data_IF_945569326725
#
_entry.id   IF_945569326725
#
_cell.length_a   1.000
_cell.length_b   1.000
_cell.length_c   1.000
_cell.angle_alpha   90.00
_cell.angle_beta   90.00
_cell.angle_gamma   90.00
#
_symmetry.space_group_name_H-M   'P 1'
#
loop_
_entity.id
_entity.type
_entity.pdbx_description
1 polymer ?
#
# COMPACT_ATOMS: atom_id res chain seq x y z
N UNK A 1 16.11 -1.97 15.56
CA UNK A 1 15.34 -1.70 16.44
C UNK A 1 14.51 -0.75 17.01
N UNK A 2 14.85 0.55 16.60
CA UNK A 2 14.16 1.61 17.15
C UNK A 2 13.57 2.11 16.11
N UNK A 3 13.68 1.97 14.70
CA UNK A 3 13.34 2.59 13.12
C UNK A 3 11.76 1.49 13.48
N UNK A 4 11.99 0.42 13.40
CA UNK A 4 11.75 -0.94 13.56
C UNK A 4 10.09 -0.46 14.35
N UNK A 5 10.34 0.00 15.97
CA UNK A 5 9.26 0.22 16.65
C UNK A 5 8.67 1.05 16.19
N UNK A 6 9.11 2.49 15.62
CA UNK A 6 8.66 3.42 15.12
C UNK A 6 7.22 3.60 13.82
N UNK A 7 8.54 2.80 12.97
CA UNK A 7 7.60 2.02 11.88
C UNK A 7 6.36 1.59 11.96
N UNK A 8 6.78 0.61 13.26
CA UNK A 8 5.58 -0.45 13.47
C UNK A 8 4.50 0.71 14.33
N UNK A 9 4.61 1.49 15.32
CA UNK A 9 3.85 2.32 15.75
C UNK A 9 2.82 2.99 14.41
N UNK A 10 3.50 3.65 13.80
CA UNK A 10 3.10 4.54 12.84
C UNK A 10 2.33 4.19 11.79
N UNK A 11 2.89 2.36 11.53
CA UNK A 11 1.81 1.62 10.88
C UNK A 11 0.63 1.31 11.78
N UNK A 12 0.67 0.92 12.91
CA UNK A 12 -0.91 0.33 14.07
C UNK A 12 -1.19 2.05 13.85
N UNK A 13 -1.07 3.23 14.50
CA UNK A 13 -1.36 4.21 14.58
C UNK A 13 -2.23 4.48 12.99
N UNK A 14 -1.97 4.41 11.75
CA UNK A 14 -2.18 4.39 10.52
C UNK A 14 -3.21 3.04 10.21
N UNK A 15 -3.39 2.19 11.02
CA UNK A 15 -4.23 1.41 10.54
C UNK A 15 -5.29 1.65 11.83
N UNK A 16 -5.44 2.24 12.76
CA UNK A 16 -6.07 3.14 13.29
C UNK A 16 -7.27 4.12 12.87
N UNK A 17 -6.40 4.62 11.92
CA UNK A 17 -7.36 4.98 10.46
C UNK A 17 -7.26 4.95 9.41
N UNK A 18 -7.36 3.75 9.13
CA UNK A 18 -8.01 3.05 7.94
C UNK A 18 -9.50 3.46 8.14
N UNK A 19 -9.62 4.71 7.02
CA UNK A 19 -10.72 4.84 6.14
C UNK A 19 -11.42 3.53 6.09
N UNK A 20 -12.71 3.74 6.79
CA UNK A 20 -13.24 2.43 6.82
C UNK A 20 -14.15 2.40 5.09
N UNK A 21 -14.13 1.00 4.73
CA UNK A 21 -14.74 1.08 2.89
C UNK A 21 -16.09 1.62 3.13
N UNK A 22 -16.91 2.84 1.94
CA UNK A 22 -17.52 3.55 1.90
C UNK A 22 -18.31 2.51 1.23
N UNK A 23 -19.71 2.10 1.29
CA UNK A 23 -20.79 1.39 1.00
C UNK A 23 -22.05 1.94 0.63
N UNK A 24 -22.16 1.42 -0.50
CA UNK A 24 -23.64 1.95 -1.12
C UNK A 24 -24.63 0.41 -0.97
N UNK A 25 -25.24 0.63 -0.68
CA UNK A 25 -26.53 -0.47 -0.21
C UNK A 25 -27.75 -0.23 -1.42
N UNK A 26 -27.65 -1.16 -2.14
CA UNK A 26 -28.98 -1.35 -2.92
C UNK A 26 -29.95 -2.50 -1.94
N UNK A 27 -31.59 -1.94 -1.57
CA UNK A 27 -32.01 -3.10 -1.22
C UNK A 27 -33.51 -1.90 -2.03
N UNK A 28 -34.16 -2.90 -2.76
CA UNK A 28 -35.72 -2.15 -2.62
C UNK A 28 -36.37 -2.29 -1.17
N UNK A 29 -37.25 -0.98 -1.75
CA UNK A 29 -38.00 -0.70 -0.76
C UNK A 29 -39.32 -1.73 -0.72
N UNK A 30 -39.10 -2.30 0.52
CA UNK A 30 -39.89 -3.61 0.60
C UNK A 30 -39.77 -3.68 2.21
N UNK A 31 -41.04 -3.58 3.35
CA UNK A 31 -41.46 -3.50 4.44
C UNK A 31 -39.98 -3.37 5.42
N UNK A 32 -39.31 -2.19 5.17
CA UNK A 32 -38.04 -1.67 6.10
C UNK A 32 -37.13 -2.38 5.75
N UNK A 33 -36.80 -3.62 5.04
CA UNK A 33 -35.56 -4.40 4.62
C UNK A 33 -34.46 -3.76 4.40
N UNK A 34 -34.13 -2.75 4.09
CA UNK A 34 -33.22 -1.63 3.89
C UNK A 34 -32.95 -1.41 5.32
N UNK A 35 -33.50 -1.19 6.53
CA UNK A 35 -33.10 -1.06 7.65
C UNK A 35 -32.75 -1.75 8.21
N UNK A 36 -33.23 -3.07 7.97
CA UNK A 36 -33.04 -4.58 8.83
C UNK A 36 -31.64 -5.15 8.13
N UNK A 37 -31.75 -4.95 6.81
CA UNK A 37 -30.18 -5.96 6.18
C UNK A 37 -29.07 -4.62 6.86
N UNK A 38 -29.18 -2.95 6.76
CA UNK A 38 -28.26 -1.98 7.43
C UNK A 38 -27.77 -2.40 8.75
N UNK A 39 -28.88 -2.99 9.90
CA UNK A 39 -28.62 -3.31 10.99
C UNK A 39 -27.82 -4.25 11.27
N UNK A 40 -28.22 -5.44 10.61
CA UNK A 40 -27.04 -6.60 10.14
C UNK A 40 -26.01 -6.84 10.14
N UNK A 41 -25.52 -5.49 8.77
CA UNK A 41 -24.41 -5.56 8.22
C UNK A 41 -23.97 -4.65 9.37
N UNK A 42 -24.38 -3.27 9.80
CA UNK A 42 -23.34 -2.80 10.68
C UNK A 42 -23.50 -3.78 12.24
N UNK A 43 -23.95 -4.68 12.81
CA UNK A 43 -23.80 -5.38 13.34
C UNK A 43 -22.01 -6.08 13.40
N UNK A 44 -22.12 -6.69 12.58
CA UNK A 44 -21.03 -7.93 12.35
C UNK A 44 -19.74 -6.97 11.23
N UNK A 45 -20.27 -5.55 10.94
CA UNK A 45 -18.60 -4.98 10.10
C UNK A 45 -18.92 -3.53 10.47
N UNK A 46 -19.27 -3.18 11.81
CA UNK A 46 -19.08 -1.44 12.03
C UNK A 46 -18.05 -0.72 11.80
N UNK A 47 -17.16 -1.89 12.42
CA UNK A 47 -15.45 -1.59 12.35
C UNK A 47 -14.63 -1.41 11.26
N UNK A 48 -15.33 -1.74 10.06
CA UNK A 48 -14.82 -2.01 8.80
C UNK A 48 -15.29 -1.41 7.26
N UNK A 49 -17.09 -1.39 7.73
CA UNK A 49 -17.81 -1.01 6.85
C UNK A 49 -18.66 0.54 7.56
N UNK A 50 -18.43 1.40 6.58
CA UNK A 50 -19.31 2.88 6.24
C UNK A 50 -20.39 2.74 5.36
N UNK A 51 -21.83 2.71 5.85
CA UNK A 51 -22.94 2.15 4.69
C UNK A 51 -22.83 4.20 4.61
N UNK A 52 -23.02 4.82 3.64
CA UNK A 52 -22.57 6.04 3.02
C UNK A 52 -23.95 6.37 2.46
N UNK A 53 -24.49 5.00 1.68
CA UNK A 53 -26.09 5.74 0.90
C UNK A 53 -26.86 4.14 0.90
N UNK A 54 -28.05 4.25 0.73
CA UNK A 54 -28.93 3.63 0.63
C UNK A 54 -30.05 3.91 -0.28
N UNK A 55 -30.34 2.73 -1.73
CA UNK A 55 -30.55 2.81 -3.15
C UNK A 55 -31.93 2.02 -3.06
N UNK A 56 -32.56 2.42 -3.09
CA UNK A 56 -34.03 1.57 -3.45
C UNK A 56 -34.77 1.39 -4.63
N UNK A 57 -33.65 1.95 -5.76
CA UNK A 57 -34.37 2.00 -7.07
C UNK A 57 -32.64 2.04 -7.74
N UNK A 58 -33.16 1.63 -9.11
CA UNK A 58 -31.45 1.59 -10.14
C UNK A 58 -31.40 2.81 -10.43
N UNK A 59 -31.97 3.51 -10.98
CA UNK A 59 -31.78 4.85 -11.33
C UNK A 59 -30.99 6.14 -10.31
N UNK A 60 -30.44 5.55 -9.11
CA UNK A 60 -29.90 5.80 -8.19
C UNK A 60 -28.45 5.45 -7.86
N UNK A 61 -27.80 4.36 -9.30
CA UNK A 61 -26.84 4.49 -8.96
C UNK A 61 -26.05 5.30 -9.49
N UNK A 62 -26.56 5.82 -10.75
CA UNK A 62 -25.65 7.52 -11.16
C UNK A 62 -25.44 8.42 -9.94
N UNK A 63 -26.15 8.20 -8.88
CA UNK A 63 -25.57 9.34 -7.99
C UNK A 63 -24.31 9.03 -7.12
N UNK A 64 -24.70 7.81 -7.00
CA UNK A 64 -23.60 6.91 -6.36
C UNK A 64 -21.77 8.16 -6.44
N UNK A 65 -21.67 8.72 -5.14
CA UNK A 65 -20.34 9.43 -4.66
C UNK A 65 -19.31 8.54 -3.83
N UNK A 66 -17.82 8.99 -4.18
CA UNK A 66 -16.96 8.31 -3.14
C UNK A 66 -17.53 6.93 -2.52
N UNK A 67 -17.64 6.45 -3.41
CA UNK A 67 -18.37 4.96 -2.45
C UNK A 67 -17.25 3.64 -3.15
N UNK A 68 -16.89 2.73 -2.29
CA UNK A 68 -15.92 1.59 -2.43
C UNK A 68 -16.14 0.50 -3.33
N UNK A 69 -17.51 -0.12 -2.13
CA UNK A 69 -18.07 -1.27 -2.83
C UNK A 69 -20.01 -0.65 -3.15
N UNK A 70 -20.15 -1.32 -3.62
CA UNK A 70 -21.70 -1.79 -3.83
C UNK A 70 -22.33 -3.25 -3.02
N UNK A 71 -23.18 -2.67 -2.09
CA UNK A 71 -23.82 -4.33 -1.63
C UNK A 71 -25.70 -4.06 -2.30
N UNK A 72 -26.15 -5.36 -2.92
CA UNK A 72 -27.32 -5.67 -3.50
C UNK A 72 -27.69 -6.78 -2.50
N UNK A 73 -28.95 -6.68 -2.16
CA UNK A 73 -29.77 -7.59 -1.93
C UNK A 73 -30.91 -8.51 -2.93
N UNK A 74 -30.40 -8.19 -4.40
CA UNK A 74 -31.08 -8.38 -5.79
C UNK A 74 -30.36 -8.58 -6.47
N UNK A 75 -30.14 -9.36 -7.66
CA UNK A 75 -29.15 -9.48 -8.79
C UNK A 75 -29.42 -8.04 -9.59
N UNK A 76 -28.81 -6.97 -10.16
CA UNK A 76 -28.39 -6.06 -10.70
C UNK A 76 -28.24 -6.08 -12.10
N UNK A 77 -28.51 -5.44 -12.86
CA UNK A 77 -27.72 -5.73 -14.41
C UNK A 77 -27.10 -4.11 -14.91
N UNK A 78 -26.66 -3.29 -14.08
CA UNK A 78 -26.05 -1.71 -14.09
C UNK A 78 -24.80 -2.20 -14.35
N UNK A 79 -23.65 -1.81 -15.12
CA UNK A 79 -22.51 -1.52 -15.58
C UNK A 79 -21.94 -0.57 -14.78
N UNK A 80 -21.27 -0.62 -13.78
CA UNK A 80 -20.46 0.01 -13.16
C UNK A 80 -18.72 -0.45 -12.96
N UNK A 81 -18.04 0.75 -12.26
CA UNK A 81 -16.56 0.53 -12.82
C UNK A 81 -16.66 0.18 -10.69
N UNK A 82 -17.51 -0.04 -9.51
CA UNK A 82 -17.75 0.33 -8.22
C UNK A 82 -17.24 -1.63 -8.26
N UNK A 83 -17.25 -2.01 -7.40
CA UNK A 83 -16.88 -3.58 -7.28
C UNK A 83 -18.16 -3.50 -6.11
N UNK A 84 -19.11 -4.87 -7.02
CA UNK A 84 -20.41 -5.11 -6.47
C UNK A 84 -20.32 -6.65 -6.10
N UNK A 85 -21.23 -6.90 -4.62
CA UNK A 85 -21.33 -8.09 -4.21
C UNK A 85 -22.51 -7.95 -3.89
N UNK A 86 -23.22 -9.42 -4.08
CA UNK A 86 -25.10 -9.67 -3.99
C UNK A 86 -24.52 -10.33 -2.47
N UNK A 87 -25.62 -10.13 -1.15
CA UNK A 87 -25.91 -10.97 -0.33
C UNK A 87 -27.18 -10.93 -0.17
N UNK A 88 -27.38 -12.20 0.42
CA UNK A 88 -28.85 -12.30 0.83
C UNK A 88 -29.25 -11.39 2.22
N UNK A 89 -30.30 -11.11 2.60
CA UNK A 89 -30.62 -10.39 3.84
C UNK A 89 -30.82 -10.79 4.82
N UNK A 90 -30.45 -12.05 5.07
CA UNK A 90 -29.70 -12.48 6.69
C UNK A 90 -28.44 -12.32 6.28
N UNK A 91 -27.59 -12.22 6.15
CA UNK A 91 -26.04 -12.05 5.45
C UNK A 91 -25.89 -13.36 6.00
N UNK A 92 -26.02 -14.35 5.41
CA UNK A 92 -25.52 -15.74 6.27
C UNK A 92 -24.03 -16.48 6.27
N UNK A 93 -23.66 -17.30 6.51
CA UNK A 93 -22.13 -17.59 6.79
C UNK A 93 -21.54 -17.01 5.28
N UNK A 94 -21.98 -18.01 4.34
CA UNK A 94 -21.18 -17.63 3.13
C UNK A 94 -21.25 -16.22 2.29
N UNK A 95 -22.44 -15.18 2.76
CA UNK A 95 -22.29 -13.98 1.98
C UNK A 95 -21.43 -13.02 3.09
N UNK A 96 -20.92 -13.44 4.30
CA UNK A 96 -20.31 -13.13 5.64
C UNK A 96 -18.67 -13.60 4.86
N UNK A 97 -18.38 -14.72 4.25
CA UNK A 97 -17.10 -14.92 3.63
C UNK A 97 -16.78 -14.32 2.57
N UNK A 98 -17.62 -14.25 1.27
CA UNK A 98 -17.78 -13.48 0.51
C UNK A 98 -17.39 -11.85 0.35
N UNK A 99 -18.04 -11.18 1.21
CA UNK A 99 -18.07 -10.06 2.00
C UNK A 99 -16.39 -9.68 2.69
N UNK A 100 -16.16 -10.62 3.12
CA UNK A 100 -14.52 -10.55 3.82
C UNK A 100 -13.91 -10.55 2.52
N UNK A 101 -13.71 -11.61 1.95
CA UNK A 101 -13.15 -11.52 0.93
C UNK A 101 -13.06 -10.24 -0.04
N UNK A 102 -13.87 -9.59 -0.36
CA UNK A 102 -14.28 -8.77 -0.81
C UNK A 102 -13.14 -7.53 -0.56
N UNK A 103 -13.96 -7.25 1.24
CA UNK A 103 -12.83 -5.53 2.01
C UNK A 103 -11.51 -6.36 1.83
N UNK A 104 -11.04 -7.37 1.63
CA UNK A 104 -9.85 -7.36 1.77
C UNK A 104 -8.87 -7.11 0.86
N UNK A 105 -9.63 -7.64 -0.92
CA UNK A 105 -9.23 -7.25 -1.93
C UNK A 105 -9.08 -5.61 -2.06
N UNK A 106 -10.68 -4.86 -1.59
CA UNK A 106 -10.45 -3.50 -2.01
C UNK A 106 -9.47 -2.59 -0.67
N UNK A 107 -9.07 -3.52 0.26
CA UNK A 107 -8.17 -2.76 1.28
C UNK A 107 -6.67 -3.06 0.55
N UNK A 108 -6.56 -4.12 -0.47
CA UNK A 108 -5.37 -4.17 -0.97
C UNK A 108 -5.14 -3.32 -2.01
N UNK A 109 -5.66 -3.01 -2.82
CA UNK A 109 -5.85 -1.75 -3.69
C UNK A 109 -5.59 -0.68 -2.82
N UNK A 110 -6.57 -0.15 -2.62
CA UNK A 110 -6.22 0.79 -1.92
C UNK A 110 -5.01 0.75 -1.16
N UNK A 111 -4.32 0.11 -0.03
CA UNK A 111 -2.93 0.12 0.43
C UNK A 111 -2.09 0.28 -1.09
N UNK A 112 -2.11 -0.72 -2.24
CA UNK A 112 -1.33 -0.36 -3.28
C UNK A 112 -1.51 1.34 -3.94
N UNK A 113 -2.36 1.66 -4.15
CA UNK A 113 -2.54 3.18 -5.04
C UNK A 113 -2.44 4.25 -4.15
N UNK A 114 -2.59 4.30 -2.74
CA UNK A 114 -1.40 4.91 -1.92
C UNK A 114 -0.01 4.90 -1.42
N UNK A 115 0.66 3.70 -1.86
CA UNK A 115 2.00 3.14 -1.72
C UNK A 115 2.52 3.58 -3.41
N UNK A 116 1.25 3.45 -4.29
CA UNK A 116 1.81 3.80 -5.50
C UNK A 116 2.26 5.59 -5.84
N UNK A 117 1.87 5.98 -5.03
CA UNK A 117 1.68 7.96 -4.91
C UNK A 117 2.92 8.00 -3.87
N UNK A 118 3.13 7.58 -3.21
CA UNK A 118 4.39 7.43 -2.25
C UNK A 118 5.63 7.43 -3.25
N UNK A 119 5.57 6.53 -3.73
CA UNK A 119 6.71 6.00 -4.84
C UNK A 119 6.81 6.79 -5.68
N UNK A 120 5.92 7.01 -6.55
CA UNK A 120 5.87 8.33 -7.49
C UNK A 120 6.79 9.93 -6.99
N UNK A 121 6.32 10.20 -5.72
CA UNK A 121 7.27 11.21 -4.90
C UNK A 121 8.56 10.93 -4.78
N UNK A 122 8.58 9.77 -4.20
CA UNK A 122 10.02 8.99 -3.49
C UNK A 122 11.28 8.90 -5.06
N UNK A 123 10.52 8.14 -5.71
CA UNK A 123 11.62 7.47 -6.56
C UNK A 123 11.38 8.79 -7.75
N UNK A 124 12.51 8.88 -8.41
CA UNK A 124 12.49 9.86 -9.73
C UNK A 124 12.97 8.78 -10.48
N UNK A 125 12.23 8.68 -12.00
CA UNK A 125 12.61 8.23 -12.93
C UNK A 125 14.35 7.75 -12.82
N UNK A 126 15.34 8.78 -12.79
CA UNK A 126 16.60 9.05 -12.55
C UNK A 126 17.21 8.12 -11.58
N UNK A 127 16.34 7.47 -10.52
CA UNK A 127 17.04 6.84 -9.13
C UNK A 127 16.54 5.52 -9.44
N UNK A 128 15.87 5.05 -10.48
CA UNK A 128 15.70 3.58 -10.55
C UNK A 128 16.55 2.70 -12.26
N UNK A 129 17.36 2.31 -12.27
CA UNK A 129 17.94 1.49 -12.92
C UNK A 129 18.34 0.34 -13.00
N UNK A 130 18.28 -0.27 -13.78
CA UNK A 130 18.19 -1.66 -14.35
C UNK A 130 19.55 -1.96 -15.05
N UNK A 131 21.03 -2.27 -14.33
CA UNK A 131 22.16 -2.60 -14.99
C UNK A 131 22.29 -3.96 -15.42
N UNK A 132 22.71 -4.22 -17.34
CA UNK A 132 23.08 -5.51 -17.98
C UNK A 132 24.60 -6.09 -16.88
N UNK A 133 25.50 -5.45 -16.83
CA UNK A 133 26.28 -5.44 -15.63
C UNK A 133 26.75 -4.74 -14.45
N UNK A 134 26.93 -5.30 -13.23
CA UNK A 134 26.58 -4.64 -12.09
C UNK A 134 27.81 -4.28 -11.53
N UNK A 135 28.46 -4.12 -10.42
CA UNK A 135 29.55 -3.56 -9.71
C UNK A 135 30.05 -4.75 -8.87
N UNK A 136 31.51 -5.03 -9.00
CA UNK A 136 31.69 -6.10 -8.35
C UNK A 136 32.56 -6.43 -7.26
N UNK A 137 31.55 -5.04 -6.40
CA UNK A 137 31.59 -4.55 -4.84
C UNK A 137 30.15 -3.65 -3.99
N UNK A 138 30.03 -3.86 -2.81
CA UNK A 138 29.32 -3.29 -2.57
C UNK A 138 29.39 -1.93 -1.98
N UNK A 139 30.82 -1.85 -2.23
CA UNK A 139 31.33 -0.46 -2.03
C UNK A 139 31.17 0.40 -3.74
N UNK A 140 31.45 0.21 -4.52
CA UNK A 140 31.60 0.64 -6.04
C UNK A 140 30.27 1.15 -6.11
N UNK A 141 29.15 -0.02 -5.78
CA UNK A 141 27.91 0.27 -5.55
C UNK A 141 27.13 1.51 -4.81
N UNK A 142 27.79 1.07 -3.75
CA UNK A 142 27.22 2.40 -2.67
C UNK A 142 27.58 3.85 -2.91
N UNK A 143 29.40 4.18 -3.58
CA UNK A 143 29.24 5.00 -4.04
C UNK A 143 28.76 5.68 -5.39
N UNK A 144 28.50 4.34 -6.56
CA UNK A 144 27.58 5.04 -7.65
C UNK A 144 26.17 5.81 -7.06
N UNK A 145 25.27 4.63 -6.29
CA UNK A 145 24.52 5.52 -6.10
C UNK A 145 24.21 6.78 -5.17
N UNK A 146 25.29 7.03 -4.46
CA UNK A 146 25.47 8.31 -3.38
C UNK A 146 25.93 9.36 -4.50
N UNK A 147 26.62 8.85 -5.58
CA UNK A 147 27.19 10.20 -6.62
C UNK A 147 25.94 10.88 -7.17
N UNK A 148 25.03 9.67 -7.43
CA UNK A 148 23.73 10.30 -8.08
C UNK A 148 23.30 11.51 -7.33
N UNK A 149 22.47 10.66 -5.37
CA UNK A 149 21.85 11.29 -4.91
C UNK A 149 22.58 12.96 -4.60
N UNK A 150 24.05 12.75 -4.82
CA UNK A 150 24.40 13.90 -4.83
C UNK A 150 24.37 15.47 -5.76
N UNK A 151 24.45 14.16 -6.70
CA UNK A 151 24.15 15.25 -8.39
C UNK A 151 22.89 15.65 -8.01
N UNK A 152 21.76 15.81 -7.52
CA UNK A 152 20.50 15.73 -7.43
C UNK A 152 20.22 16.57 -6.49
N UNK A 153 21.47 16.58 -5.68
CA UNK A 153 21.00 17.62 -4.19
C UNK A 153 20.32 17.09 -2.74
N UNK A 154 20.15 15.87 -3.01
CA UNK A 154 19.45 15.11 -2.00
C UNK A 154 20.37 15.05 -0.79
N UNK A 155 21.87 14.40 -0.68
CA UNK A 155 23.00 14.59 -0.01
C UNK A 155 24.13 15.09 0.07
N UNK A 156 24.71 15.47 0.79
CA UNK A 156 26.46 15.94 0.80
C UNK A 156 26.97 15.07 0.25
N UNK A 157 28.59 14.97 0.44
CA UNK A 157 29.88 14.13 0.30
C UNK A 157 29.61 13.89 1.45
N UNK A 158 29.40 14.11 2.61
CA UNK A 158 29.62 13.10 3.62
C UNK A 158 28.64 11.82 4.29
N UNK A 159 28.18 11.99 3.12
CA UNK A 159 27.30 11.29 3.12
C UNK A 159 27.54 9.66 2.69
N UNK A 160 28.70 9.23 1.72
CA UNK A 160 29.13 7.89 1.11
C UNK A 160 29.66 7.41 2.84
N UNK A 161 30.36 8.29 3.06
CA UNK A 161 31.11 7.41 4.19
C UNK A 161 30.31 7.59 5.41
N UNK A 162 29.43 7.70 6.04
CA UNK A 162 28.09 7.45 7.01
C UNK A 162 27.35 6.20 6.46
N UNK A 163 27.20 5.95 5.30
CA UNK A 163 26.63 4.63 4.42
C UNK A 163 27.71 3.60 5.10
N UNK A 164 28.96 3.51 4.56
CA UNK A 164 30.12 2.76 4.54
C UNK A 164 30.25 2.84 5.65
N UNK A 165 30.28 3.91 6.76
CA UNK A 165 30.09 3.26 8.02
C UNK A 165 29.44 2.12 8.90
N UNK A 166 28.08 2.56 8.26
CA UNK A 166 26.93 1.68 8.83
C UNK A 166 27.02 0.68 8.77
N UNK A 167 27.59 0.16 7.19
CA UNK A 167 27.82 -1.05 6.50
C UNK A 167 28.12 -1.77 7.38
N UNK A 168 29.58 -1.55 7.34
CA UNK A 168 30.45 -2.17 8.79
C UNK A 168 30.58 -2.23 9.70
N UNK A 169 29.38 -1.88 10.40
CA UNK A 169 28.65 -2.19 11.64
C UNK A 169 28.22 -3.56 11.99
N UNK A 170 27.33 -3.61 10.53
CA UNK A 170 26.17 -4.97 10.56
C UNK A 170 25.74 -4.42 9.14
N UNK A 171 25.56 -5.67 7.70
CA UNK A 171 25.45 -5.56 6.45
C UNK A 171 24.03 -4.87 6.43
N UNK A 172 23.44 -4.20 5.89
CA UNK A 172 22.02 -4.50 5.16
C UNK A 172 21.66 -5.38 4.07
N UNK A 173 22.47 -6.12 3.63
CA UNK A 173 21.88 -7.49 2.80
C UNK A 173 21.16 -8.54 3.38
N UNK A 174 20.45 -8.81 2.82
CA UNK A 174 19.04 -9.72 3.19
C UNK A 174 18.65 -10.76 1.52
N UNK A 175 18.95 -11.65 1.89
CA UNK A 175 18.68 -12.62 0.57
C UNK A 175 19.12 -12.23 -0.51
N UNK A 176 18.66 -11.34 -1.81
CA UNK A 176 18.85 -11.07 -2.59
C UNK A 176 19.41 -9.72 -3.10
N UNK A 177 18.62 -8.65 -1.95
CA UNK A 177 19.20 -7.38 -1.87
C UNK A 177 19.94 -6.99 -0.90
N UNK A 178 20.04 -5.95 -0.98
CA UNK A 178 20.98 -4.91 0.22
C UNK A 178 19.75 -3.49 0.32
N UNK A 179 19.71 -2.78 1.59
CA UNK A 179 18.59 -1.12 1.38
C UNK A 179 19.72 -0.59 2.30
N UNK A 180 20.82 -0.06 1.79
CA UNK A 180 22.25 1.06 2.11
C UNK A 180 21.90 1.92 2.79
N UNK A 181 21.78 2.58 3.74
CA UNK A 181 21.76 3.60 4.88
C UNK A 181 22.24 4.24 5.61
N UNK A 182 21.80 5.71 6.26
CA UNK A 182 23.27 5.84 7.26
C UNK A 182 22.20 6.20 8.20
N UNK A 183 23.14 6.20 9.61
CA UNK A 183 22.42 6.31 10.82
C UNK A 183 21.47 7.51 11.24
N UNK A 184 22.24 8.08 10.44
CA UNK A 184 21.51 9.92 10.97
C UNK A 184 20.84 10.65 9.72
N UNK A 185 19.47 11.10 10.16
CA UNK A 185 18.90 11.50 9.21
C UNK A 185 18.84 12.91 8.80
N UNK A 186 20.09 13.48 7.88
CA UNK A 186 20.40 14.75 7.70
C UNK A 186 20.57 14.99 6.09
N UNK A 187 19.88 14.04 5.54
CA UNK A 187 19.67 14.01 4.09
C UNK A 187 18.71 15.64 4.20
N UNK A 188 19.04 15.96 2.59
CA UNK A 188 18.39 17.56 2.57
C UNK A 188 17.02 17.41 1.87
N UNK A 189 16.42 15.88 1.35
CA UNK A 189 15.62 15.54 0.89
C UNK A 189 15.33 14.12 0.95
N UNK A 190 13.98 13.76 0.96
CA UNK A 190 13.63 12.31 1.23
C UNK A 190 13.80 11.90 -0.18
N UNK A 191 14.44 10.85 -0.58
CA UNK A 191 13.86 10.07 -1.69
C UNK A 191 14.45 8.51 -1.66
N UNK A 192 15.07 7.86 -2.84
CA UNK A 192 14.71 6.09 -2.87
C UNK A 192 16.00 6.29 -4.29
N UNK A 193 16.93 5.43 -3.91
CA UNK A 193 17.63 5.28 -5.01
C UNK A 193 17.84 3.67 -5.06
N UNK A 194 17.01 3.24 -6.33
CA UNK A 194 17.24 1.33 -6.87
C UNK A 194 18.12 1.31 -7.72
N UNK A 195 18.66 0.37 -7.57
CA UNK A 195 19.36 -0.39 -8.57
C UNK A 195 19.45 -1.37 -8.92
N UNK A 196 18.95 -2.33 -10.11
CA UNK A 196 18.47 -3.82 -10.14
C UNK A 196 20.08 -4.04 -10.93
N UNK A 197 21.05 -5.18 -10.62
CA UNK A 197 21.57 -5.54 -11.42
C UNK A 197 21.48 -7.21 -12.12
N UNK A 198 21.24 -7.22 -13.26
CA UNK A 198 21.48 -8.56 -14.04
C UNK A 198 22.74 -9.77 -13.52
N UNK A 199 23.70 -8.97 -12.93
CA UNK A 199 24.82 -10.10 -12.65
C UNK A 199 25.23 -9.60 -11.05
N UNK A 200 25.65 -10.45 -10.16
CA UNK A 200 25.43 -10.73 -8.75
C UNK A 200 26.90 -9.70 -8.50
N UNK A 201 26.49 -8.87 -7.15
CA UNK A 201 27.29 -7.36 -6.67
C UNK A 201 27.72 -8.82 -5.48
N UNK A 202 29.17 -8.73 -5.11
CA UNK A 202 29.22 -9.08 -3.46
C UNK A 202 28.93 -8.22 -2.25
N UNK A 203 28.16 -8.65 -1.67
CA UNK A 203 27.74 -7.30 -0.53
C UNK A 203 28.08 -8.86 0.82
N UNK A 204 29.02 -8.23 1.52
CA UNK A 204 29.37 -9.07 2.66
C UNK A 204 28.81 -10.33 2.27
N UNK A 205 29.67 -11.47 1.45
CA UNK A 205 30.10 -12.88 1.66
C UNK A 205 28.37 -13.04 0.99
N UNK A 206 27.38 -12.50 0.35
CA UNK A 206 25.86 -12.65 -0.02
C UNK A 206 26.06 -11.84 -1.57
N UNK A 207 25.24 -12.91 -2.67
CA UNK A 207 24.69 -12.15 -3.48
C UNK A 207 24.04 -11.78 -3.98
N UNK A 208 23.86 -10.04 -4.20
CA UNK A 208 22.88 -9.29 -4.03
C UNK A 208 22.89 -8.76 -5.67
N UNK A 209 21.41 -8.45 -6.25
CA UNK A 209 21.30 -8.20 -7.51
C UNK A 209 20.51 -6.62 -7.73
#
# INVERSE_FOLDING_TARGET
AYIAFHLGSALEAQKSLTEKITVALYCPSYYDMSLKVTDVIKRYYSDELLITNILTDESDFDKIKDTNLIITTIPVSVITSIPMIQISIFLNQKDRQLLNEKIETIRKLKKRSVFEGYLKELLLPDFFEVLKSGFSTEKECITYMVNKLIAHGYVDNEFENEIISRENMSSTAFGCFAIPHAMKMHAKKTGMNIVISETPISWNQQDVY
#
